data_IF_125998495553
#
_entry.id   IF_125998495553
#
_cell.length_a   1.000
_cell.length_b   1.000
_cell.length_c   1.000
_cell.angle_alpha   90.00
_cell.angle_beta   90.00
_cell.angle_gamma   90.00
#
_symmetry.space_group_name_H-M   'P 1'
#
loop_
_entity.id
_entity.type
_entity.pdbx_description
1 polymer ?
#
# COMPACT_ATOMS: atom_id res chain seq x y z
N UNK A 1 7.20 4.89 -13.96
CA UNK A 1 6.61 4.03 -12.92
C UNK A 1 7.40 4.64 -11.32
N UNK A 2 6.96 4.88 -10.53
CA UNK A 2 7.43 5.27 -8.83
C UNK A 2 7.76 4.21 -8.57
N UNK A 3 8.98 3.94 -7.75
CA UNK A 3 9.64 2.99 -7.03
C UNK A 3 8.96 2.85 -5.91
N UNK A 4 8.65 1.32 -5.26
CA UNK A 4 8.06 1.21 -3.45
C UNK A 4 9.31 1.60 -2.67
N UNK A 5 9.24 2.35 -2.18
CA UNK A 5 10.16 2.56 -1.00
C UNK A 5 9.81 1.69 0.40
N UNK A 6 10.76 1.08 0.69
CA UNK A 6 10.77 -0.18 2.10
C UNK A 6 11.61 0.41 3.22
N UNK A 7 10.38 0.58 4.28
CA UNK A 7 11.03 0.54 5.30
C UNK A 7 10.81 -0.67 6.71
N UNK A 8 11.58 -0.59 7.37
CA UNK A 8 11.50 -1.94 8.54
C UNK A 8 12.50 -1.55 9.57
N UNK A 9 11.79 -0.98 10.66
CA UNK A 9 11.91 -0.57 11.91
C UNK A 9 11.69 -1.42 13.20
N UNK A 10 12.00 -1.05 14.21
CA UNK A 10 11.59 -1.94 15.24
C UNK A 10 10.97 -0.32 16.05
N UNK A 11 10.13 -0.91 16.42
CA UNK A 11 9.16 0.23 17.51
C UNK A 11 8.66 0.17 18.66
N UNK A 12 8.90 1.13 19.23
CA UNK A 12 8.96 1.05 20.88
C UNK A 12 10.07 0.04 21.43
N UNK A 13 9.63 -0.85 23.10
CA UNK A 13 10.83 -1.27 23.72
C UNK A 13 10.79 -2.54 23.85
N UNK A 14 9.72 -3.13 23.60
CA UNK A 14 8.92 -4.27 23.18
C UNK A 14 9.21 -5.03 21.90
N UNK A 15 9.97 -4.94 21.44
CA UNK A 15 10.82 -5.56 20.26
C UNK A 15 9.78 -5.58 18.56
N UNK A 16 8.72 -4.84 19.01
CA UNK A 16 7.61 -4.86 17.93
C UNK A 16 8.42 -4.56 16.56
N UNK A 17 7.84 -5.20 15.11
CA UNK A 17 8.50 -4.80 14.22
C UNK A 17 7.19 -3.90 13.39
N UNK A 18 7.68 -2.79 12.90
CA UNK A 18 6.85 -1.91 11.94
C UNK A 18 7.43 -2.34 10.67
N UNK A 19 6.84 -2.81 9.18
CA UNK A 19 7.03 -2.96 7.78
C UNK A 19 6.35 -1.68 7.27
N UNK A 20 6.92 -0.48 6.28
CA UNK A 20 6.16 0.33 5.66
C UNK A 20 6.72 0.25 4.24
N UNK A 21 5.62 0.52 3.37
CA UNK A 21 6.00 0.39 1.64
C UNK A 21 5.55 1.55 1.34
N UNK A 22 6.08 2.37 1.24
CA UNK A 22 5.63 3.67 0.23
C UNK A 22 6.16 4.02 -0.78
N UNK A 23 4.86 4.79 -1.61
CA UNK A 23 5.31 5.20 -3.21
C UNK A 23 4.70 6.57 -3.34
N UNK A 24 5.39 7.46 -3.97
CA UNK A 24 5.55 8.63 -4.63
C UNK A 24 4.24 8.44 -5.57
N UNK A 25 3.75 9.20 -5.44
CA UNK A 25 2.28 9.06 -6.60
C UNK A 25 2.38 10.92 -7.13
N UNK A 26 2.70 11.92 -6.83
CA UNK A 26 2.99 12.75 -7.14
C UNK A 26 3.12 12.95 -8.70
N UNK A 27 2.26 13.98 -9.22
CA UNK A 27 2.12 13.62 -10.37
C UNK A 27 1.81 15.84 -11.50
N UNK A 28 1.72 15.84 -12.67
CA UNK A 28 1.57 17.18 -13.11
C UNK A 28 0.16 17.82 -12.40
N UNK A 29 -0.97 17.18 -11.96
CA UNK A 29 -2.03 17.33 -11.23
C UNK A 29 -2.33 16.93 -9.60
N UNK A 30 -1.25 16.71 -9.32
CA UNK A 30 -1.92 16.00 -7.61
C UNK A 30 0.04 16.44 -7.20
N UNK A 31 0.52 16.90 -6.94
CA UNK A 31 1.64 17.37 -6.80
C UNK A 31 2.20 16.90 -5.20
N UNK A 32 1.22 16.57 -4.46
CA UNK A 32 1.48 15.96 -3.31
C UNK A 32 0.57 14.90 -2.59
N UNK A 33 1.11 13.76 -3.73
CA UNK A 33 0.47 12.25 -3.69
C UNK A 33 0.87 11.42 -3.48
N UNK A 34 1.05 10.72 -2.22
CA UNK A 34 1.56 9.56 -1.66
C UNK A 34 0.72 8.43 -1.39
N UNK A 35 1.06 7.21 -1.16
CA UNK A 35 0.13 6.15 -0.98
C UNK A 35 1.58 5.13 -0.12
N UNK A 36 1.20 5.14 1.24
CA UNK A 36 2.00 3.96 1.99
C UNK A 36 0.82 3.18 2.61
N UNK A 37 1.32 1.71 2.61
CA UNK A 37 1.05 0.73 3.67
C UNK A 37 1.92 0.24 4.56
N UNK A 38 1.46 0.45 5.75
CA UNK A 38 2.27 -0.05 7.12
C UNK A 38 1.54 -0.95 7.87
N UNK A 39 2.25 -1.70 8.13
CA UNK A 39 1.95 -3.16 8.91
C UNK A 39 2.85 -3.67 10.33
N UNK A 40 2.51 -3.67 11.19
CA UNK A 40 3.19 -4.12 12.63
C UNK A 40 3.30 -5.60 13.03
N UNK A 41 4.23 -6.04 13.93
CA UNK A 41 4.01 -7.30 14.08
C UNK A 41 4.88 -7.38 15.17
N UNK A 42 3.81 -8.19 16.50
CA UNK A 42 4.46 -8.45 18.24
C UNK A 42 5.37 -9.58 17.61
N UNK A 43 6.41 -9.44 18.44
CA UNK A 43 7.53 -10.90 18.17
C UNK A 43 6.63 -12.11 18.43
N UNK A 44 6.16 -12.29 19.50
CA UNK A 44 5.17 -13.61 19.21
C UNK A 44 4.51 -14.21 17.91
N UNK A 45 3.73 -13.34 17.46
CA UNK A 45 3.06 -13.45 15.90
C UNK A 45 4.33 -14.08 14.81
N UNK A 46 5.34 -13.96 15.08
CA UNK A 46 6.52 -13.70 14.11
C UNK A 46 7.44 -15.45 14.79
N UNK A 47 7.33 -15.52 16.40
CA UNK A 47 7.71 -17.16 16.60
C UNK A 47 6.81 -17.88 16.55
N UNK A 48 5.46 -17.71 16.70
CA UNK A 48 3.88 -18.55 16.12
C UNK A 48 4.15 -19.08 14.91
N UNK A 49 4.41 -17.92 13.95
CA UNK A 49 4.18 -18.19 12.69
C UNK A 49 5.67 -17.08 11.74
N UNK A 50 6.38 -17.98 12.07
CA UNK A 50 8.05 -17.52 11.14
C UNK A 50 7.79 -17.04 9.80
N UNK A 51 6.52 -17.21 8.51
CA UNK A 51 6.01 -16.90 7.58
C UNK A 51 4.76 -15.69 7.76
N UNK A 52 4.53 -15.12 8.59
CA UNK A 52 3.97 -14.01 8.78
C UNK A 52 4.29 -12.75 7.90
N UNK A 53 5.20 -12.76 8.28
CA UNK A 53 6.11 -11.39 7.31
C UNK A 53 6.45 -11.73 6.58
N UNK A 54 6.81 -12.69 5.75
CA UNK A 54 7.00 -12.74 4.16
C UNK A 54 5.54 -12.92 3.38
N UNK A 55 4.36 -13.41 4.18
CA UNK A 55 3.11 -13.25 3.22
C UNK A 55 2.90 -12.07 3.82
N UNK A 56 3.01 -10.93 4.65
CA UNK A 56 2.49 -9.79 4.52
C UNK A 56 3.36 -8.81 3.84
N UNK A 57 4.73 -8.63 2.82
CA UNK A 57 5.44 -8.21 2.27
C UNK A 57 4.85 -8.78 1.11
N UNK A 58 4.19 -10.21 0.66
CA UNK A 58 3.77 -10.39 -0.39
C UNK A 58 2.42 -9.50 -0.79
N UNK A 59 1.05 -9.80 0.40
CA UNK A 59 0.69 -8.90 0.01
C UNK A 59 0.45 -7.32 0.08
N UNK A 60 1.23 -6.80 0.87
CA UNK A 60 1.88 -5.37 0.89
C UNK A 60 2.11 -5.22 -1.07
N UNK A 61 3.36 -5.95 -1.58
CA UNK A 61 3.57 -6.05 -2.58
C UNK A 61 2.64 -5.76 -3.84
N UNK A 62 1.53 -6.80 -3.53
CA UNK A 62 0.53 -7.00 -4.82
C UNK A 62 -0.82 -5.70 -4.56
N UNK A 63 -0.83 -5.22 -3.23
CA UNK A 63 -1.40 -3.59 -3.01
C UNK A 63 -0.78 -2.98 -3.57
N UNK A 64 0.19 -2.26 -3.42
CA UNK A 64 1.10 -1.41 -3.71
C UNK A 64 1.32 -1.59 -5.47
N UNK A 65 1.18 -2.58 -5.83
CA UNK A 65 1.57 -2.45 -7.51
C UNK A 65 0.01 -2.62 -8.38
N UNK A 66 -1.28 -2.70 -7.51
CA UNK A 66 -2.28 -2.46 -7.86
C UNK A 66 -2.83 -0.88 -7.97
N UNK A 67 -2.30 -0.50 -7.32
CA UNK A 67 -2.78 1.06 -6.99
C UNK A 67 -1.75 1.94 -8.29
N UNK A 68 -0.81 1.43 -8.99
CA UNK A 68 0.28 1.15 -10.46
C UNK A 68 -1.23 1.32 -11.00
N UNK A 69 -1.76 0.38 -11.39
CA UNK A 69 -2.93 0.07 -12.47
C UNK A 69 -3.91 1.19 -13.20
N UNK A 70 -3.71 1.65 -13.97
CA UNK A 70 -4.51 2.43 -14.59
C UNK A 70 -6.07 1.77 -14.48
N UNK A 71 -7.53 1.94 -13.54
CA UNK A 71 -8.41 1.79 -13.74
C UNK A 71 -9.32 1.79 -15.00
N UNK A 72 -9.37 0.45 -15.66
CA UNK A 72 -10.70 1.04 -16.99
C UNK A 72 -11.69 0.50 -16.09
N UNK A 73 -12.18 1.75 -16.35
CA UNK A 73 -13.84 2.38 -16.44
C UNK A 73 -14.81 1.67 -17.65
N UNK A 74 -15.52 0.34 -17.51
CA UNK A 74 -16.75 0.77 -18.68
C UNK A 74 -17.71 1.24 -18.21
N UNK A 75 -18.49 2.49 -18.99
CA UNK A 75 -19.62 2.41 -19.16
C UNK A 75 -20.14 1.78 -20.15
N UNK A 76 -21.64 1.25 -19.43
CA UNK A 76 -22.68 0.26 -20.06
C UNK A 76 -23.93 0.98 -20.72
N UNK A 77 -23.87 2.42 -20.71
CA UNK A 77 -24.90 3.57 -21.40
C UNK A 77 -24.21 4.00 -22.54
N UNK A 78 -23.07 4.07 -22.61
CA UNK A 78 -22.10 4.65 -23.93
C UNK A 78 -21.20 3.50 -24.66
N UNK A 79 -21.08 2.39 -24.10
CA UNK A 79 -19.83 1.33 -24.53
C UNK A 79 -18.79 1.81 -24.20
N UNK A 80 -18.40 2.82 -23.75
CA UNK A 80 -16.87 3.29 -23.85
C UNK A 80 -15.94 3.09 -22.72
N UNK A 81 -14.82 2.43 -22.86
CA UNK A 81 -13.87 2.06 -21.47
C UNK A 81 -12.58 3.38 -21.45
N UNK A 82 -12.99 3.84 -20.03
CA UNK A 82 -12.45 5.11 -20.03
C UNK A 82 -11.33 4.75 -18.93
N UNK A 83 -10.31 5.14 -19.43
CA UNK A 83 -8.29 4.67 -18.34
C UNK A 83 -8.97 5.95 -17.18
N UNK A 84 -9.02 5.66 -15.81
CA UNK A 84 -9.64 6.22 -14.68
C UNK A 84 -8.28 6.06 -13.78
N UNK A 85 -7.88 7.18 -13.17
CA UNK A 85 -6.75 7.02 -12.39
C UNK A 85 -7.33 6.55 -10.93
N UNK A 86 -6.90 5.61 -10.43
CA UNK A 86 -6.67 4.65 -8.79
C UNK A 86 -6.76 5.98 -8.43
N UNK A 87 -7.85 5.27 -7.34
CA UNK A 87 -8.72 6.36 -5.81
C UNK A 87 -7.30 7.38 -5.40
N UNK A 88 -7.65 8.78 -5.36
CA UNK A 88 -7.01 9.80 -4.93
C UNK A 88 -6.87 9.07 -2.98
N UNK A 89 -5.30 9.34 -3.19
CA UNK A 89 -4.60 8.59 -1.80
C UNK A 89 -5.82 9.43 -0.86
N UNK A 90 -6.36 10.10 -0.73
CA UNK A 90 -7.34 10.68 0.52
C UNK A 90 -8.33 9.92 0.98
N UNK A 91 -8.30 9.25 0.43
CA UNK A 91 -9.36 7.72 1.09
C UNK A 91 -9.06 6.41 1.52
N UNK A 92 -7.60 6.33 1.94
CA UNK A 92 -6.87 5.23 2.72
C UNK A 92 -6.87 5.46 4.05
N UNK A 93 -8.48 5.70 4.44
CA UNK A 93 -7.93 5.60 6.06
C UNK A 93 -7.54 4.92 6.44
N UNK A 94 -6.59 5.35 7.40
CA UNK A 94 -5.87 4.84 8.83
C UNK A 94 -6.91 4.46 9.26
N UNK A 95 -7.33 2.75 9.14
CA UNK A 95 -8.23 1.78 10.03
C UNK A 95 -6.75 1.60 11.13
N UNK A 96 -6.68 2.15 12.29
CA UNK A 96 -6.42 2.16 13.11
C UNK A 96 -7.61 1.96 14.25
N UNK A 97 -7.75 0.13 14.66
CA UNK A 97 -8.83 0.19 15.48
C UNK A 97 -8.58 -0.86 16.24
#
# INVERSE_FOLDING_TARGET
>A
MSKIQWHCTQIGVDGWLLIAADQDLTGPNDPESMLGHRRAFHPFQLDEDPQALARAIGEMSEVMARVQLPLMQFDPETGEISIVQALPASRAHAFGG
#
